data_IF_022702488305
#
_entry.id   IF_022702488305
#
_cell.length_a   1.000
_cell.length_b   1.000
_cell.length_c   1.000
_cell.angle_alpha   90.00
_cell.angle_beta   90.00
_cell.angle_gamma   90.00
#
_symmetry.space_group_name_H-M   'P 1'
#
loop_
_entity.id
_entity.type
_entity.pdbx_description
1 polymer ?
#
# COMPACT_ATOMS: atom_id res chain seq x y z
N UNK A 1 -43.31 8.03 7.23
CA UNK A 1 -41.77 8.26 6.48
C UNK A 1 -41.20 8.73 7.85
N UNK A 2 -40.38 8.21 8.89
CA UNK A 2 -39.48 9.46 9.74
C UNK A 2 -38.01 9.59 9.10
N UNK A 3 -38.10 11.04 9.08
CA UNK A 3 -37.17 12.02 8.65
C UNK A 3 -35.58 11.82 9.14
N UNK A 4 -35.16 11.01 8.39
CA UNK A 4 -33.37 10.56 8.60
C UNK A 4 -32.28 11.60 8.41
N UNK A 5 -32.89 13.21 9.79
CA UNK A 5 -32.30 14.33 9.42
C UNK A 5 -30.79 14.24 10.63
N UNK A 6 -29.70 14.66 9.65
CA UNK A 6 -28.26 14.28 10.54
C UNK A 6 -28.21 16.50 10.68
N UNK A 7 -27.99 16.31 11.74
CA UNK A 7 -27.34 17.94 12.61
C UNK A 7 -26.37 18.14 12.77
N UNK A 8 -25.68 19.27 12.52
CA UNK A 8 -24.06 19.19 12.84
C UNK A 8 -23.88 20.88 14.08
N UNK A 9 -23.18 20.29 15.09
CA UNK A 9 -22.60 21.47 15.77
C UNK A 9 -21.55 22.06 15.06
N UNK A 10 -21.77 23.41 14.77
CA UNK A 10 -20.42 24.27 14.64
C UNK A 10 -19.67 25.02 15.88
N UNK A 11 -18.39 25.36 15.63
CA UNK A 11 -17.74 26.12 16.40
C UNK A 11 -18.08 27.28 15.30
N UNK A 12 -17.19 28.13 16.50
CA UNK A 12 -17.59 29.93 16.01
C UNK A 12 -17.09 30.14 14.57
N UNK A 13 -16.41 29.20 14.22
CA UNK A 13 -15.88 29.74 12.74
C UNK A 13 -16.42 28.94 11.89
N UNK A 14 -17.53 28.38 12.07
CA UNK A 14 -18.52 27.25 11.36
C UNK A 14 -18.02 25.81 10.93
N UNK A 15 -17.02 25.80 11.30
CA UNK A 15 -16.42 24.08 11.37
C UNK A 15 -17.57 23.08 12.46
N UNK A 16 -18.03 22.24 11.32
CA UNK A 16 -18.78 20.97 11.80
C UNK A 16 -17.70 20.12 12.87
N UNK A 17 -18.01 20.39 13.91
CA UNK A 17 -16.84 19.68 15.32
C UNK A 17 -17.81 18.39 15.35
N UNK A 18 -19.23 18.06 15.70
CA UNK A 18 -19.91 17.02 15.88
C UNK A 18 -21.35 16.61 15.04
N UNK A 19 -21.53 15.29 15.03
CA UNK A 19 -22.82 15.24 14.27
C UNK A 19 -24.14 14.70 14.81
N UNK A 20 -25.23 15.39 15.28
CA UNK A 20 -26.38 14.83 15.91
C UNK A 20 -27.14 13.66 14.48
N UNK A 21 -27.13 12.27 15.28
CA UNK A 21 -28.08 11.44 14.29
C UNK A 21 -29.11 10.67 15.43
N UNK A 22 -30.53 10.42 14.43
CA UNK A 22 -30.99 9.49 15.07
C UNK A 22 -30.87 8.56 15.63
N UNK A 23 -30.99 7.88 16.70
CA UNK A 23 -30.29 6.39 17.09
C UNK A 23 -30.06 4.90 15.97
N UNK A 24 -31.47 5.10 15.45
CA UNK A 24 -31.49 4.34 14.76
C UNK A 24 -30.83 4.05 13.35
N UNK A 25 -29.88 5.66 12.84
CA UNK A 25 -29.13 5.81 11.97
C UNK A 25 -27.73 5.99 12.55
N UNK A 26 -27.33 6.03 13.69
CA UNK A 26 -26.22 5.72 14.66
C UNK A 26 -25.66 3.80 14.94
N UNK A 27 -27.52 3.45 14.66
CA UNK A 27 -26.80 1.80 15.16
C UNK A 27 -26.79 1.24 13.76
N UNK A 28 -27.55 1.57 12.60
CA UNK A 28 -26.98 1.34 10.80
C UNK A 28 -25.70 1.37 10.37
N UNK A 29 -24.82 2.94 11.22
CA UNK A 29 -23.78 3.21 11.01
C UNK A 29 -22.19 2.19 11.78
N UNK A 30 -22.76 1.77 13.20
CA UNK A 30 -22.10 0.58 13.81
C UNK A 30 -22.07 -0.45 13.58
N UNK A 31 -23.07 -0.88 13.21
CA UNK A 31 -23.14 -2.11 12.18
C UNK A 31 -22.41 -2.46 11.02
N UNK A 32 -22.76 -1.31 10.30
CA UNK A 32 -21.69 -1.23 9.22
C UNK A 32 -20.07 -1.39 9.06
N UNK A 33 -19.80 -0.56 10.28
CA UNK A 33 -18.49 -0.58 10.90
C UNK A 33 -17.85 -2.17 11.32
N UNK A 34 -19.00 -2.63 12.24
CA UNK A 34 -18.59 -3.79 12.52
C UNK A 34 -18.23 -4.54 11.34
N UNK A 35 -18.99 -4.74 10.17
CA UNK A 35 -18.91 -5.47 9.31
C UNK A 35 -17.50 -5.22 8.39
N UNK A 36 -17.41 -4.07 8.45
CA UNK A 36 -15.79 -3.67 8.03
C UNK A 36 -14.95 -3.64 8.94
N UNK A 37 -14.90 -4.15 10.11
CA UNK A 37 -13.96 -4.52 11.00
C UNK A 37 -12.64 -5.74 10.29
N UNK A 38 -13.17 -6.71 9.63
CA UNK A 38 -12.67 -7.39 9.01
C UNK A 38 -12.51 -6.80 7.81
N UNK A 39 -12.01 -5.50 7.62
CA UNK A 39 -11.41 -5.04 6.10
C UNK A 39 -9.78 -4.77 7.19
N UNK A 40 -9.17 -4.32 6.65
CA UNK A 40 -7.49 -4.07 6.80
C UNK A 40 -7.87 -2.36 8.42
N UNK A 41 -7.40 -2.83 8.98
CA UNK A 41 -7.43 -1.34 9.73
C UNK A 41 -7.24 -0.09 8.78
N UNK A 42 -8.09 1.32 8.90
CA UNK A 42 -7.95 2.61 8.62
C UNK A 42 -6.50 3.42 9.20
N UNK A 43 -5.57 2.60 8.22
CA UNK A 43 -4.01 2.94 8.47
C UNK A 43 -4.87 4.41 6.98
N UNK A 44 -3.83 5.24 6.72
CA UNK A 44 -4.22 6.17 6.47
C UNK A 44 -3.98 5.75 4.38
N UNK A 45 -3.46 4.55 4.27
CA UNK A 45 -2.79 4.04 3.54
C UNK A 45 -3.36 2.23 2.75
N UNK A 46 -3.94 1.97 1.81
CA UNK A 46 -4.23 0.87 1.97
C UNK A 46 -2.96 -0.26 1.34
N UNK A 47 -3.04 -1.20 2.25
CA UNK A 47 -1.99 -2.33 1.66
C UNK A 47 -2.11 -3.47 0.78
N UNK A 48 -0.84 -3.18 0.26
CA UNK A 48 -1.13 -3.80 -1.13
C UNK A 48 0.06 -5.05 -0.66
N UNK A 49 -0.01 -6.46 -0.87
CA UNK A 49 0.48 -7.61 -0.73
C UNK A 49 1.25 -8.12 -1.55
N UNK A 50 2.51 -8.69 -1.75
CA UNK A 50 3.27 -8.95 -3.13
C UNK A 50 3.69 -10.61 -2.46
N UNK A 51 3.21 -11.55 -3.50
CA UNK A 51 3.88 -12.71 -3.21
C UNK A 51 4.68 -13.62 -3.97
N UNK A 52 5.29 -14.15 -4.09
CA UNK A 52 6.55 -15.04 -5.05
C UNK A 52 7.47 -16.35 -3.91
N UNK A 53 6.93 -17.09 -4.88
CA UNK A 53 7.72 -18.70 -4.49
C UNK A 53 7.39 -18.78 -2.96
N UNK A 54 8.09 -18.28 -2.08
CA UNK A 54 8.16 -18.82 -0.24
C UNK A 54 8.33 -16.89 0.46
N UNK A 55 8.34 -15.79 -0.58
CA UNK A 55 8.39 -14.61 -0.06
C UNK A 55 7.02 -13.57 0.07
N UNK A 56 7.02 -12.85 0.51
CA UNK A 56 5.58 -12.38 0.76
C UNK A 56 6.50 -10.90 1.35
N UNK A 57 6.25 -9.95 0.59
CA UNK A 57 6.28 -8.40 0.94
C UNK A 57 4.94 -7.76 0.88
N UNK A 58 4.62 -6.58 1.91
CA UNK A 58 3.60 -5.64 1.97
C UNK A 58 4.21 -4.24 2.00
N UNK A 59 3.36 -3.69 1.32
CA UNK A 59 3.73 -2.06 1.33
C UNK A 59 2.14 -1.04 0.72
N UNK A 60 2.57 0.02 0.74
CA UNK A 60 1.24 1.04 0.04
C UNK A 60 1.90 1.77 -0.52
N UNK A 61 1.41 2.78 -1.63
CA UNK A 61 1.38 3.37 -2.43
C UNK A 61 1.24 5.00 -1.79
N UNK A 62 2.24 5.94 -2.21
CA UNK A 62 2.12 6.97 -1.33
C UNK A 62 2.13 8.18 -2.13
N UNK A 63 1.62 9.10 -2.06
CA UNK A 63 1.15 10.61 -3.25
C UNK A 63 0.25 10.22 -4.27
N UNK A 64 1.03 10.85 -5.47
CA UNK A 64 -0.04 11.02 -6.35
C UNK A 64 -0.19 9.83 -7.57
N UNK A 65 -1.47 9.39 -7.69
CA UNK A 65 -1.70 8.78 -8.51
C UNK A 65 -1.20 8.21 -9.74
N UNK A 66 -0.51 9.32 -9.95
CA UNK A 66 -0.28 9.24 -11.85
C UNK A 66 1.95 8.35 -11.37
N UNK A 67 2.25 8.75 -10.42
CA UNK A 67 3.34 8.44 -10.02
C UNK A 67 3.53 8.00 -8.48
N UNK A 68 3.18 7.40 -7.76
CA UNK A 68 3.10 7.24 -6.74
C UNK A 68 4.30 6.33 -6.44
N UNK A 69 4.94 6.69 -5.14
CA UNK A 69 5.79 6.26 -4.62
C UNK A 69 5.25 5.11 -3.67
N UNK A 70 6.16 4.00 -3.43
CA UNK A 70 5.86 2.76 -2.52
C UNK A 70 6.47 3.00 -1.44
N UNK A 71 6.18 2.56 -0.02
CA UNK A 71 6.17 2.02 0.84
C UNK A 71 6.43 0.80 1.21
N UNK A 72 7.83 -0.05 1.14
CA UNK A 72 7.27 -1.53 1.65
C UNK A 72 7.65 -1.52 3.46
N UNK A 73 7.24 -2.25 3.98
CA UNK A 73 6.82 -2.28 5.36
C UNK A 73 7.80 -2.80 5.85
N UNK A 74 8.01 -2.91 6.80
CA UNK A 74 9.05 -3.79 7.73
C UNK A 74 8.87 -4.93 7.85
N UNK A 75 9.74 -5.98 7.89
CA UNK A 75 9.10 -7.77 8.18
C UNK A 75 8.64 -8.21 6.75
N UNK A 76 8.49 -7.59 5.78
CA UNK A 76 8.61 -7.51 4.45
C UNK A 76 9.46 -8.64 4.24
N UNK A 77 9.69 -9.57 2.95
CA UNK A 77 10.91 -10.70 2.51
C UNK A 77 10.80 -10.26 1.32
N UNK A 78 12.06 -10.48 0.81
CA UNK A 78 13.15 -10.44 -0.55
C UNK A 78 13.80 -11.58 -1.04
N UNK A 79 14.04 -11.50 -1.95
CA UNK A 79 14.65 -12.97 -2.85
C UNK A 79 16.53 -12.55 -2.69
N UNK A 80 17.08 -13.80 -1.82
CA UNK A 80 18.20 -13.78 -1.44
C UNK A 80 19.37 -13.73 -3.06
N UNK A 81 19.17 -14.25 -4.05
CA UNK A 81 19.41 -14.47 -5.02
C UNK A 81 18.91 -13.80 -6.39
N UNK A 82 19.33 -11.96 -6.61
CA UNK A 82 18.80 -12.10 -7.80
C UNK A 82 18.96 -12.79 -8.99
N UNK A 83 18.10 -12.45 -10.30
CA UNK A 83 18.75 -13.03 -11.77
C UNK A 83 19.45 -12.32 -12.20
N UNK A 84 20.63 -13.16 -13.27
CA UNK A 84 22.08 -12.05 -13.22
C UNK A 84 21.09 -10.68 -14.54
N UNK A 85 19.95 -10.91 -15.10
CA UNK A 85 19.94 -9.91 -15.61
C UNK A 85 19.30 -8.56 -15.18
N UNK A 86 19.25 -8.63 -13.76
CA UNK A 86 18.48 -7.25 -13.46
C UNK A 86 19.59 -6.33 -13.74
N UNK A 87 19.14 -4.84 -14.10
CA UNK A 87 20.12 -3.99 -14.42
C UNK A 87 20.70 -3.57 -13.07
N UNK A 88 21.80 -2.90 -13.33
CA UNK A 88 22.97 -2.66 -12.32
C UNK A 88 22.41 -1.52 -11.17
N UNK A 89 21.55 -0.79 -11.64
CA UNK A 89 21.02 -0.08 -10.74
C UNK A 89 20.41 -0.53 -9.83
N UNK A 90 19.34 -1.14 -9.75
CA UNK A 90 18.82 -2.07 -8.67
C UNK A 90 19.63 -3.14 -7.85
N UNK A 91 20.74 -3.53 -8.48
CA UNK A 91 21.29 -4.03 -7.78
C UNK A 91 22.84 -3.39 -6.90
N UNK A 92 22.68 -1.91 -7.49
CA UNK A 92 23.19 -1.09 -6.79
C UNK A 92 22.61 -0.82 -5.26
N UNK A 93 21.44 -0.13 -5.66
CA UNK A 93 20.23 0.09 -4.68
C UNK A 93 20.45 -1.01 -3.50
N UNK A 94 20.08 -2.24 -3.89
CA UNK A 94 19.75 -3.48 -3.35
C UNK A 94 21.05 -3.76 -2.46
N UNK A 95 22.72 -3.46 -2.61
CA UNK A 95 23.77 -3.46 -1.76
C UNK A 95 24.04 -2.43 -1.09
N UNK A 96 23.27 -1.23 -1.29
CA UNK A 96 23.19 -0.38 -0.30
C UNK A 96 22.35 -0.67 0.50
N UNK A 97 21.04 -0.89 0.59
CA UNK A 97 20.32 -1.72 1.15
C UNK A 97 20.85 -2.75 2.66
N UNK A 98 21.72 -3.58 1.43
CA UNK A 98 22.42 -4.49 2.65
C UNK A 98 23.27 -3.78 3.66
N UNK A 99 24.40 -2.58 2.83
CA UNK A 99 24.98 -1.81 3.62
C UNK A 99 24.50 -1.16 4.63
N UNK A 100 23.50 -0.73 4.96
CA UNK A 100 21.91 0.61 5.88
C UNK A 100 21.91 -0.58 6.63
N UNK A 101 21.76 -2.06 6.59
CA UNK A 101 21.26 -2.72 7.44
C UNK A 101 20.02 -2.94 7.28
N UNK A 102 18.77 -2.33 6.32
CA UNK A 102 18.12 -2.37 6.07
C UNK A 102 17.25 -3.79 5.22
N UNK A 103 18.05 -4.18 4.40
CA UNK A 103 17.97 -5.53 4.39
C UNK A 103 18.51 -6.63 5.42
N UNK A 104 18.09 -7.63 6.22
CA UNK A 104 18.58 -8.48 6.69
C UNK A 104 18.57 -10.22 6.20
N UNK A 105 19.72 -10.64 6.66
CA UNK A 105 19.47 -11.70 6.21
C UNK A 105 18.77 -12.46 7.31
N UNK A 106 17.62 -13.50 6.62
CA UNK A 106 16.93 -14.18 7.51
C UNK A 106 17.45 -15.97 7.59
N UNK A 107 18.30 -16.59 7.98
CA UNK A 107 18.85 -17.87 7.61
C UNK A 107 17.73 -18.94 8.07
N UNK A 108 17.13 -18.58 8.44
CA UNK A 108 15.64 -19.54 8.52
C UNK A 108 14.69 -20.17 7.63
N UNK A 109 14.58 -18.74 7.07
CA UNK A 109 13.95 -18.78 5.43
C UNK A 109 15.11 -18.71 4.26
N UNK A 110 16.27 -18.58 4.97
CA UNK A 110 16.48 -18.34 3.24
C UNK A 110 16.44 -17.21 2.07
N UNK A 111 16.23 -15.82 2.99
CA UNK A 111 15.47 -14.85 2.54
C UNK A 111 16.40 -13.69 3.15
N UNK A 112 16.06 -12.34 2.63
CA UNK A 112 15.74 -11.07 2.90
C UNK A 112 14.90 -10.71 3.73
N UNK A 113 14.95 -9.70 4.82
CA UNK A 113 13.67 -9.40 5.67
C UNK A 113 14.18 -7.79 5.41
N UNK A 114 13.15 -7.21 5.52
CA UNK A 114 13.32 -5.54 5.33
C UNK A 114 12.78 -5.31 7.16
N UNK A 115 14.35 -4.49 7.31
CA UNK A 115 14.53 -4.27 9.11
C UNK A 115 13.28 -3.24 9.22
N UNK A 116 13.43 -2.18 8.73
CA UNK A 116 12.84 -0.63 8.91
C UNK A 116 11.79 -0.59 7.12
N UNK A 117 11.09 0.17 7.37
CA UNK A 117 9.71 1.19 6.17
C UNK A 117 10.52 1.64 5.10
N UNK A 118 11.07 1.39 4.12
CA UNK A 118 11.28 1.57 3.15
C UNK A 118 10.44 2.51 1.90
N UNK A 119 10.78 3.71 1.65
CA UNK A 119 10.20 4.47 0.62
C UNK A 119 11.22 4.13 -0.99
N UNK A 120 10.61 3.49 -1.98
CA UNK A 120 10.79 3.47 -3.04
C UNK A 120 10.17 4.65 -4.10
N UNK A 121 11.25 4.89 -4.80
CA UNK A 121 10.42 6.00 -5.92
C UNK A 121 9.37 5.53 -6.71
N UNK A 122 8.98 4.19 -6.86
CA UNK A 122 7.96 3.86 -7.87
C UNK A 122 7.88 2.45 -7.26
N UNK A 123 6.52 1.60 -6.99
CA UNK A 123 6.34 0.19 -7.06
C UNK A 123 7.10 -0.81 -7.73
N UNK A 124 7.34 -0.24 -8.90
CA UNK A 124 8.32 -1.49 -9.92
C UNK A 124 9.68 -1.58 -9.16
N UNK A 125 10.40 -0.35 -8.71
CA UNK A 125 11.34 -0.44 -8.23
C UNK A 125 11.33 -1.46 -6.97
N UNK A 126 10.36 -0.91 -6.11
CA UNK A 126 9.92 -2.14 -5.12
C UNK A 126 9.56 -3.33 -5.08
N UNK A 127 9.26 -3.69 -6.68
CA UNK A 127 9.10 -4.98 -6.77
C UNK A 127 9.82 -5.97 -7.14
N UNK A 128 10.97 -4.96 -8.07
CA UNK A 128 12.17 -5.74 -8.74
C UNK A 128 13.06 -5.83 -7.38
N UNK A 129 13.31 -5.05 -6.29
CA UNK A 129 14.00 -5.42 -5.28
C UNK A 129 13.87 -6.80 -4.25
N UNK A 130 12.33 -7.01 -4.17
CA UNK A 130 11.67 -7.79 -3.20
C UNK A 130 11.51 -8.92 -4.35
N UNK A 131 11.50 -9.08 -5.78
CA UNK A 131 11.48 -10.03 -6.83
C UNK A 131 12.83 -10.64 -6.90
N UNK A 132 13.90 -9.83 -7.01
CA UNK A 132 15.07 -9.77 -7.39
C UNK A 132 15.08 -9.97 -9.64
N UNK A 133 13.96 -9.37 -9.98
CA UNK A 133 13.98 -9.34 -11.80
C UNK A 133 12.86 -7.87 -11.35
N UNK A 134 13.28 -7.45 -12.94
CA UNK A 134 12.62 -6.37 -12.74
C UNK A 134 10.99 -6.63 -13.47
N UNK A 135 9.82 -6.09 -12.86
CA UNK A 135 8.69 -6.42 -12.52
C UNK A 135 7.72 -5.49 -13.14
N UNK A 136 6.44 -5.29 -13.48
CA UNK A 136 5.57 -4.27 -13.42
C UNK A 136 4.98 -4.46 -12.07
N UNK A 137 5.31 -3.18 -11.17
CA UNK A 137 4.75 -2.85 -10.29
C UNK A 137 3.17 -2.54 -9.98
N UNK A 138 2.86 -2.45 -10.66
CA UNK A 138 1.38 -1.96 -10.92
C UNK A 138 0.35 -3.34 -11.36
N UNK A 139 0.93 -4.56 -11.71
CA UNK A 139 0.34 -5.94 -12.10
C UNK A 139 0.96 -6.43 -10.79
N UNK A 140 1.55 -6.66 -10.23
CA UNK A 140 2.28 -7.61 -9.04
C UNK A 140 2.12 -7.30 -7.57
N UNK A 141 1.52 -6.19 -7.09
CA UNK A 141 1.01 -5.99 -5.86
C UNK A 141 -0.26 -5.73 -5.80
N UNK A 142 -1.06 -6.70 -5.04
CA UNK A 142 -2.64 -6.49 -4.73
C UNK A 142 -3.27 -6.40 -3.59
N UNK A 143 -4.01 -5.84 -3.44
CA UNK A 143 -4.88 -5.27 -2.17
C UNK A 143 -5.53 -6.69 -1.36
N UNK A 144 -6.19 -6.35 -0.23
CA UNK A 144 -6.90 -7.33 0.19
C UNK A 144 -8.03 -8.04 -0.81
N UNK A 145 -9.04 -6.68 -0.99
CA UNK A 145 -9.86 -7.00 -2.23
C UNK A 145 -9.27 -8.26 -3.45
N UNK A 146 -8.23 -8.33 -3.70
CA UNK A 146 -7.96 -9.16 -4.97
C UNK A 146 -7.40 -8.26 -6.10
N UNK A 147 -7.63 -6.46 -5.97
CA UNK A 147 -7.18 -5.79 -6.78
C UNK A 147 -5.62 -5.29 -7.22
N UNK A 148 -5.20 -5.05 -8.19
CA UNK A 148 -4.33 -5.09 -8.05
C UNK A 148 -4.03 -3.50 -8.08
N UNK A 149 -2.54 -2.69 -7.84
CA UNK A 149 -2.49 -1.19 -8.26
C UNK A 149 -2.98 -0.62 -9.46
N UNK A 150 -2.94 -1.61 -10.64
CA UNK A 150 -3.37 -0.86 -11.72
C UNK A 150 -4.90 -0.47 -11.64
N UNK A 151 -5.98 -1.81 -11.54
CA UNK A 151 -7.21 -1.97 -11.25
C UNK A 151 -7.74 -0.21 -9.75
N UNK A 152 -6.79 -0.20 -9.02
CA UNK A 152 -7.45 0.80 -8.25
C UNK A 152 -6.71 1.98 -8.75
N UNK A 153 -6.16 2.07 -10.23
CA UNK A 153 -6.18 3.63 -10.44
C UNK A 153 -5.09 4.42 -10.02
N UNK A 154 -4.10 3.34 -10.14
CA UNK A 154 -2.43 4.11 -10.03
C UNK A 154 -2.37 3.71 -11.18
N UNK A 155 -1.27 4.82 -12.01
CA UNK A 155 -0.73 4.53 -13.29
C UNK A 155 -1.36 5.30 -14.23
N UNK A 156 -2.40 5.54 -14.02
CA UNK A 156 -3.21 5.96 -14.93
C UNK A 156 -2.70 7.73 -15.16
N UNK A 157 -2.20 7.66 -16.75
CA UNK A 157 -1.71 8.79 -17.39
C UNK A 157 -2.85 9.66 -17.53
N UNK A 158 -3.34 10.67 -17.32
CA UNK A 158 -4.35 11.28 -17.92
C UNK A 158 -4.21 11.32 -19.75
N UNK A 159 -5.09 10.60 -20.30
CA UNK A 159 -5.66 10.77 -21.58
C UNK A 159 -5.77 12.12 -22.19
N UNK A 160 -4.67 13.32 -22.69
CA UNK A 160 -5.50 14.42 -23.24
C UNK A 160 -6.54 13.84 -24.19
N UNK A 161 -7.95 13.84 -24.03
CA UNK A 161 -9.00 13.91 -25.04
C UNK A 161 -8.78 14.94 -26.12
N UNK A 162 -8.12 14.71 -27.26
CA UNK A 162 -7.63 15.71 -27.84
C UNK A 162 -9.03 16.01 -28.62
N UNK A 163 -9.33 17.35 -28.97
CA UNK A 163 -10.52 17.82 -29.13
C UNK A 163 -10.46 18.53 -30.54
#
# INVERSE_FOLDING_TARGET
MAEKEVSFITDLHGKKTHAILPINVYNQLIALRELIKNTAPLGAHEIYTFSIRNISAKGYPEGTRSKPHFVVLKGSQAVLQPVDSVPQNISNIREDLLSDGTLELDPINNCFVFAKDLKFQSASAAAAIVAGNVRNGLDVWINREGFTLKESGYGLKKTKRAK
#
